data_IF_836921254861
#
_entry.id   IF_836921254861
#
_cell.length_a   1.000
_cell.length_b   1.000
_cell.length_c   1.000
_cell.angle_alpha   90.00
_cell.angle_beta   90.00
_cell.angle_gamma   90.00
#
_symmetry.space_group_name_H-M   'P 1'
#
loop_
_entity.id
_entity.type
_entity.pdbx_description
1 polymer ?
#
# COMPACT_ATOMS: atom_id res chain seq x y z
N UNK A 1 -24.55 22.45 -5.49
CA UNK A 1 -25.99 20.94 -5.20
C UNK A 1 -24.69 19.57 -5.31
N UNK A 2 -24.20 18.98 -4.33
CA UNK A 2 -24.15 17.78 -4.24
C UNK A 2 -24.88 16.60 -4.23
N UNK A 3 -24.84 15.79 -5.57
CA UNK A 3 -25.39 14.76 -5.95
C UNK A 3 -25.52 13.52 -5.11
N UNK A 4 -26.16 13.19 -4.05
CA UNK A 4 -25.57 11.93 -3.14
C UNK A 4 -26.11 10.88 -4.74
N UNK A 5 -24.71 10.49 -4.60
CA UNK A 5 -24.13 8.99 -5.63
C UNK A 5 -24.95 7.94 -4.66
N UNK A 6 -26.09 7.41 -5.25
CA UNK A 6 -26.02 5.95 -4.60
C UNK A 6 -25.37 5.01 -4.16
N UNK A 7 -24.38 4.57 -3.15
CA UNK A 7 -23.94 3.41 -2.92
C UNK A 7 -24.06 2.26 -3.44
N UNK A 8 -23.34 1.50 -4.46
CA UNK A 8 -23.64 0.15 -5.00
C UNK A 8 -23.27 -0.22 -3.56
N UNK A 9 -23.59 -1.10 -3.17
CA UNK A 9 -23.29 -2.62 -2.62
C UNK A 9 -22.19 -3.12 -2.77
N UNK A 10 -20.90 -3.57 -2.06
CA UNK A 10 -19.42 -4.06 -2.11
C UNK A 10 -20.19 -5.10 -2.97
N UNK A 11 -19.80 -5.79 -3.88
CA UNK A 11 -19.86 -6.69 -4.21
C UNK A 11 -18.63 -7.28 -4.09
N UNK A 12 -18.58 -8.40 -3.50
CA UNK A 12 -17.17 -9.64 -3.46
C UNK A 12 -17.41 -10.25 -4.72
N UNK A 13 -16.03 -9.58 -5.11
CA UNK A 13 -15.41 -10.64 -6.21
C UNK A 13 -14.49 -12.12 -6.16
N UNK A 14 -14.48 -12.46 -6.28
CA UNK A 14 -13.72 -13.80 -6.64
C UNK A 14 -12.25 -13.26 -6.07
N UNK A 15 -11.70 -13.90 -4.99
CA UNK A 15 -10.41 -13.53 -4.31
C UNK A 15 -9.42 -13.81 -5.25
N UNK A 16 -8.50 -13.33 -6.15
CA UNK A 16 -7.23 -14.08 -6.95
C UNK A 16 -6.23 -12.68 -5.66
N UNK A 17 -5.53 -13.39 -5.19
CA UNK A 17 -4.18 -12.86 -4.58
C UNK A 17 -3.53 -11.97 -5.43
N UNK A 18 -2.94 -10.96 -4.58
CA UNK A 18 -1.83 -10.05 -5.40
C UNK A 18 -0.77 -10.96 -6.05
N UNK A 19 -0.26 -10.75 -6.81
CA UNK A 19 0.79 -11.10 -7.65
C UNK A 19 1.72 -10.62 -8.19
N UNK A 20 3.19 -10.83 -8.22
CA UNK A 20 4.46 -10.80 -9.00
C UNK A 20 4.13 -10.59 -10.71
N UNK A 21 4.39 -10.34 -11.45
CA UNK A 21 5.13 -10.62 -13.10
C UNK A 21 6.04 -9.58 -13.33
N UNK A 22 7.19 -10.49 -14.41
CA UNK A 22 8.07 -9.78 -15.26
C UNK A 22 7.12 -8.37 -15.89
N UNK A 23 7.08 -7.11 -15.71
CA UNK A 23 7.46 -5.94 -16.31
C UNK A 23 7.42 -6.27 -17.67
N UNK A 24 7.27 -4.86 -18.95
CA UNK A 24 7.33 -4.93 -20.02
C UNK A 24 8.98 -4.57 -20.50
N UNK A 25 9.57 -3.88 -19.52
CA UNK A 25 11.25 -4.14 -19.97
C UNK A 25 12.25 -5.32 -19.57
N UNK A 26 10.99 -6.26 -18.95
CA UNK A 26 11.72 -7.71 -19.15
C UNK A 26 13.11 -7.72 -17.96
N UNK A 27 13.26 -6.54 -17.22
CA UNK A 27 14.60 -6.38 -16.40
C UNK A 27 13.82 -5.72 -15.14
N UNK A 28 12.47 -5.30 -15.01
CA UNK A 28 11.96 -5.35 -13.51
C UNK A 28 10.82 -6.16 -13.29
N UNK A 29 10.13 -6.21 -12.11
CA UNK A 29 9.05 -6.79 -11.67
C UNK A 29 8.35 -5.75 -11.80
N UNK A 30 6.47 -5.80 -11.70
CA UNK A 30 5.83 -5.50 -10.69
C UNK A 30 4.57 -6.13 -10.16
N UNK A 31 3.50 -5.61 -9.46
CA UNK A 31 2.48 -5.96 -8.73
C UNK A 31 1.56 -6.26 -9.84
N UNK A 32 0.71 -7.40 -9.67
CA UNK A 32 -0.45 -7.39 -10.90
C UNK A 32 -1.60 -7.96 -9.64
N UNK A 33 -2.61 -6.90 -9.99
CA UNK A 33 -3.64 -6.79 -8.96
C UNK A 33 -4.74 -8.14 -9.63
N UNK A 34 -5.32 -8.38 -8.67
CA UNK A 34 -6.61 -8.94 -8.61
C UNK A 34 -7.81 -8.13 -9.25
N UNK A 35 -8.59 -8.80 -10.31
CA UNK A 35 -9.56 -7.72 -10.71
C UNK A 35 -10.81 -6.89 -10.08
N UNK A 36 -10.65 -7.38 -8.58
CA UNK A 36 -11.42 -6.66 -7.83
C UNK A 36 -10.88 -5.49 -7.40
N UNK A 37 -9.28 -5.38 -7.33
CA UNK A 37 -9.03 -3.89 -7.02
C UNK A 37 -8.81 -2.92 -8.26
N UNK A 38 -8.70 -3.72 -9.43
CA UNK A 38 -8.83 -3.56 -10.95
C UNK A 38 -9.93 -2.25 -11.04
N UNK A 39 -11.33 -3.28 -10.55
CA UNK A 39 -12.09 -2.42 -10.66
C UNK A 39 -12.90 -1.02 -9.67
N UNK A 40 -12.16 -0.73 -8.92
CA UNK A 40 -11.94 -0.08 -7.80
C UNK A 40 -11.11 1.47 -8.33
N UNK A 41 -10.51 1.49 -9.47
CA UNK A 41 -9.51 2.48 -10.20
C UNK A 41 -10.36 3.68 -10.29
N UNK A 42 -11.37 4.15 -10.74
CA UNK A 42 -12.39 5.13 -10.41
C UNK A 42 -12.85 5.36 -9.64
N UNK A 43 -13.09 4.42 -8.14
CA UNK A 43 -13.24 4.74 -6.98
C UNK A 43 -12.14 5.77 -6.26
N UNK A 44 -11.18 4.99 -6.27
CA UNK A 44 -9.76 5.47 -6.04
C UNK A 44 -9.36 7.06 -6.35
N UNK A 45 -9.63 7.00 -7.69
CA UNK A 45 -9.47 8.56 -8.33
C UNK A 45 -10.54 9.36 -7.43
N UNK A 46 -11.37 8.96 -6.91
CA UNK A 46 -12.52 9.96 -6.37
C UNK A 46 -12.04 10.30 -4.74
N UNK A 47 -11.25 9.12 -4.30
CA UNK A 47 -10.62 9.20 -2.85
C UNK A 47 -9.56 10.17 -2.91
N UNK A 48 -8.76 9.92 -4.10
CA UNK A 48 -7.37 11.33 -4.31
C UNK A 48 -7.92 12.70 -4.42
N UNK A 49 -9.26 12.63 -5.46
CA UNK A 49 -9.83 14.09 -5.38
C UNK A 49 -10.12 14.50 -3.84
N UNK A 50 -11.08 13.75 -3.33
CA UNK A 50 -11.54 14.08 -1.78
C UNK A 50 -10.34 14.62 -0.82
N UNK A 51 -9.42 13.88 -1.16
CA UNK A 51 -7.77 14.23 0.05
C UNK A 51 -7.51 15.07 -0.44
N UNK A 52 -7.03 15.67 -2.00
CA UNK A 52 -6.97 16.86 -2.65
C UNK A 52 -7.72 18.01 -2.22
N UNK A 53 -9.28 17.67 -2.19
CA UNK A 53 -9.87 18.43 -1.80
C UNK A 53 -9.68 19.27 -0.17
N UNK A 54 -8.50 18.46 0.55
CA UNK A 54 -9.10 18.71 2.03
C UNK A 54 -9.66 17.83 3.11
N UNK A 55 -10.83 17.06 2.22
CA UNK A 55 -12.10 16.38 2.45
C UNK A 55 -11.71 15.12 3.50
N UNK A 56 -10.40 15.29 4.39
CA UNK A 56 -10.09 13.64 4.55
C UNK A 56 -10.58 12.91 5.72
N UNK A 57 -12.34 13.36 6.21
CA UNK A 57 -13.18 12.52 7.04
C UNK A 57 -13.68 11.47 5.91
N UNK A 58 -14.54 12.07 4.59
CA UNK A 58 -15.25 11.63 3.91
C UNK A 58 -13.87 10.76 3.30
N UNK A 59 -12.87 10.94 3.19
CA UNK A 59 -12.17 10.21 1.96
C UNK A 59 -11.45 8.79 3.23
N UNK A 60 -11.81 8.60 4.42
CA UNK A 60 -11.57 7.68 4.95
C UNK A 60 -12.60 6.90 5.41
N UNK A 61 -14.06 7.58 5.52
CA UNK A 61 -15.06 6.42 4.94
C UNK A 61 -15.42 5.65 3.54
N UNK A 62 -14.71 6.69 2.48
CA UNK A 62 -14.67 5.85 1.40
C UNK A 62 -13.38 4.65 1.48
N UNK A 63 -12.31 5.12 2.05
CA UNK A 63 -11.43 3.43 1.80
C UNK A 63 -11.87 3.02 2.99
N UNK A 64 -12.57 3.24 3.87
CA UNK A 64 -12.88 1.58 4.65
C UNK A 64 -14.24 1.18 4.03
N UNK A 65 -14.95 1.73 3.35
CA UNK A 65 -16.12 1.07 2.13
C UNK A 65 -15.32 0.26 1.19
N UNK A 66 -14.26 0.59 0.61
CA UNK A 66 -13.85 0.06 -0.43
C UNK A 66 -13.20 -1.20 0.07
N UNK A 67 -12.24 -0.99 1.10
CA UNK A 67 -11.60 -2.49 1.96
C UNK A 67 -12.72 -3.39 2.30
N UNK A 68 -13.62 -2.83 2.70
CA UNK A 68 -14.76 -3.74 2.32
C UNK A 68 -15.66 -4.98 1.66
N UNK A 69 -15.05 -4.40 0.24
CA UNK A 69 -15.52 -5.08 -0.64
C UNK A 69 -13.99 -5.38 -1.08
N UNK A 70 -13.01 -5.00 -0.78
CA UNK A 70 -11.75 -5.73 -1.63
C UNK A 70 -10.48 -5.77 -0.68
N UNK A 71 -10.55 -6.44 0.37
CA UNK A 71 -9.04 -6.35 1.52
C UNK A 71 -7.66 -6.44 0.66
N UNK A 72 -7.68 -6.54 -0.86
CA UNK A 72 -6.11 -6.57 -1.52
C UNK A 72 -6.17 -5.31 -2.02
N UNK A 73 -6.81 -4.50 -1.53
CA UNK A 73 -6.38 -2.86 -2.60
C UNK A 73 -5.40 -2.02 -1.72
N UNK A 74 -4.34 -2.55 -2.02
CA UNK A 74 -2.85 -1.80 -0.92
C UNK A 74 -3.26 -0.66 -1.14
N UNK A 75 -3.64 0.37 -1.57
CA UNK A 75 -3.47 1.83 -2.02
C UNK A 75 -3.99 2.15 -0.89
N UNK A 76 -5.21 1.65 -0.58
CA UNK A 76 -6.55 2.05 0.17
C UNK A 76 -5.61 1.82 1.79
N UNK A 77 -5.02 0.39 2.27
CA UNK A 77 -4.19 0.29 3.23
C UNK A 77 -2.94 1.47 3.51
N UNK A 78 -2.59 2.05 2.13
CA UNK A 78 -1.71 2.61 2.62
C UNK A 78 -1.92 4.20 2.80
N UNK A 79 -2.88 4.75 2.12
CA UNK A 79 -3.83 6.19 2.14
C UNK A 79 -4.16 5.97 3.76
N UNK A 80 -4.86 5.08 4.42
CA UNK A 80 -5.53 4.81 5.55
C UNK A 80 -3.96 4.85 7.09
N UNK A 81 -3.29 4.25 6.61
CA UNK A 81 -1.83 4.35 7.03
C UNK A 81 -1.03 5.61 7.51
N UNK A 82 -1.05 6.24 6.43
CA UNK A 82 -0.54 7.96 6.28
C UNK A 82 -1.61 8.56 7.00
N UNK A 83 -2.76 8.51 6.80
CA UNK A 83 -3.82 9.39 7.25
C UNK A 83 -3.92 9.47 9.31
N UNK A 84 -3.68 8.00 9.19
CA UNK A 84 -3.52 7.24 10.55
C UNK A 84 -2.49 8.25 11.46
N UNK A 85 -1.27 8.03 10.67
CA UNK A 85 0.14 8.56 11.03
C UNK A 85 0.23 9.83 11.43
N UNK A 86 -0.50 10.77 10.20
CA UNK A 86 -0.56 12.19 10.45
C UNK A 86 -1.70 12.63 11.85
N UNK A 87 -2.14 11.59 12.14
CA UNK A 87 -3.37 11.89 13.36
C UNK A 87 -3.03 11.34 14.62
N UNK A 88 -1.71 11.01 14.59
CA UNK A 88 -0.72 10.66 15.75
C UNK A 88 -1.23 9.57 16.23
N UNK A 89 -2.11 8.71 15.44
CA UNK A 89 -2.51 6.93 16.05
C UNK A 89 -1.37 6.02 15.44
N UNK A 90 -0.66 5.52 15.98
CA UNK A 90 0.69 4.99 15.39
C UNK A 90 -0.06 3.46 15.70
N UNK A 91 -0.50 2.66 16.45
CA UNK A 91 -1.40 1.71 16.62
C UNK A 91 -2.15 1.55 15.63
N UNK A 92 -3.05 2.07 14.81
CA UNK A 92 -3.89 2.13 13.34
C UNK A 92 -2.94 2.27 12.01
N UNK A 93 -2.12 3.77 12.26
CA UNK A 93 -1.11 3.28 10.91
C UNK A 93 -0.58 1.95 10.98
N UNK A 94 -0.09 1.67 11.40
CA UNK A 94 1.02 0.30 12.04
C UNK A 94 0.07 -1.17 11.60
N UNK A 95 -1.35 -0.96 11.99
CA UNK A 95 -1.83 -2.06 11.31
C UNK A 95 -2.02 -1.77 9.93
N UNK A 96 -2.88 -0.77 9.81
CA UNK A 96 -2.62 -0.39 8.10
C UNK A 96 -1.65 -0.44 7.02
N UNK A 97 -0.15 0.13 7.52
CA UNK A 97 0.85 -0.14 6.71
C UNK A 97 1.69 -1.71 6.68
N UNK A 98 1.34 -1.91 8.24
CA UNK A 98 1.60 -3.58 8.06
C UNK A 98 0.86 -4.90 7.17
N UNK A 99 -0.23 -4.44 7.02
CA UNK A 99 -1.25 -4.83 5.64
C UNK A 99 -1.59 -5.05 4.41
N UNK A 100 -1.10 -3.74 4.53
CA UNK A 100 -0.19 -3.45 2.86
C UNK A 100 1.11 -3.82 2.80
N UNK A 101 1.93 -4.19 3.19
CA UNK A 101 3.02 -4.21 3.40
C UNK A 101 3.34 -5.99 3.33
N UNK A 102 2.47 -6.40 4.01
CA UNK A 102 2.60 -7.83 4.16
C UNK A 102 1.91 -8.41 2.83
N UNK A 103 0.67 -8.40 2.27
CA UNK A 103 0.25 -8.81 0.73
C UNK A 103 1.23 -8.56 -0.07
N UNK A 104 1.92 -7.26 -0.46
CA UNK A 104 2.67 -7.42 -1.25
C UNK A 104 4.10 -8.53 -0.89
N UNK A 105 4.65 -8.26 0.31
CA UNK A 105 5.51 -8.89 0.56
C UNK A 105 4.94 -10.69 0.27
N UNK A 106 3.86 -11.51 0.37
CA UNK A 106 3.29 -12.58 0.31
C UNK A 106 3.40 -12.42 -1.19
N UNK A 107 3.08 -11.29 -2.01
CA UNK A 107 3.32 -12.08 -3.55
C UNK A 107 5.07 -12.29 -4.22
N UNK A 108 5.71 -11.80 -3.27
CA UNK A 108 7.18 -12.02 -3.26
C UNK A 108 7.36 -13.44 -3.30
N UNK A 109 8.03 -14.14 -4.35
CA UNK A 109 8.43 -16.04 -4.23
C UNK A 109 9.59 -15.58 -2.81
N UNK A 110 9.50 -16.51 -1.91
CA UNK A 110 10.55 -16.61 -0.67
C UNK A 110 11.99 -16.67 -0.97
N UNK A 111 12.34 -17.33 -2.07
CA UNK A 111 13.22 -17.51 -2.78
C UNK A 111 13.98 -15.73 -3.76
N UNK A 112 13.13 -15.10 -3.60
CA UNK A 112 13.58 -13.74 -4.07
C UNK A 112 12.99 -13.16 -5.23
N UNK A 113 13.05 -11.86 -5.87
CA UNK A 113 13.48 -11.87 -7.46
C UNK A 113 14.36 -11.62 -7.77
N UNK A 114 14.74 -12.31 -9.17
CA UNK A 114 15.88 -12.45 -10.03
C UNK A 114 16.57 -10.89 -10.60
N UNK A 115 15.32 -9.88 -10.53
CA UNK A 115 15.93 -8.44 -10.83
C UNK A 115 14.81 -8.36 -10.01
N UNK A 116 14.97 -6.37 -10.08
CA UNK A 116 14.22 -5.52 -9.14
C UNK A 116 12.86 -5.76 -9.12
N UNK A 117 12.33 -5.26 -8.18
CA UNK A 117 10.55 -4.96 -7.89
C UNK A 117 10.79 -3.26 -7.56
N UNK A 118 10.87 -2.21 -8.92
CA UNK A 118 10.92 -0.67 -8.52
C UNK A 118 9.98 -0.22 -7.71
N UNK A 119 10.34 0.53 -6.96
CA UNK A 119 9.57 1.90 -6.76
C UNK A 119 8.52 3.05 -7.66
N UNK A 120 10.23 3.20 -8.43
CA UNK A 120 9.84 4.03 -9.72
C UNK A 120 8.34 3.48 -10.22
N UNK A 121 7.85 1.68 -10.61
CA UNK A 121 6.91 1.45 -11.42
C UNK A 121 5.70 1.92 -10.61
N UNK A 122 4.65 2.41 -10.94
CA UNK A 122 3.03 3.06 -10.40
C UNK A 122 2.92 2.18 -9.59
N UNK A 123 2.61 0.56 -10.24
CA UNK A 123 1.85 -0.70 -9.85
C UNK A 123 2.79 -1.31 -8.87
N UNK A 124 4.10 -0.38 -8.31
CA UNK A 124 4.77 -1.20 -7.00
C UNK A 124 4.44 0.04 -6.20
N UNK A 125 4.07 1.51 -5.85
CA UNK A 125 4.38 2.55 -4.78
C UNK A 125 3.85 2.00 -3.79
N UNK A 126 1.92 1.69 -3.98
CA UNK A 126 1.70 1.31 -2.66
C UNK A 126 1.96 0.63 -1.65
N UNK A 127 3.08 -0.28 -2.09
CA UNK A 127 3.62 -1.47 -1.30
C UNK A 127 4.76 -0.42 -0.93
N UNK A 128 5.95 -0.16 -1.76
CA UNK A 128 7.02 0.69 -1.26
C UNK A 128 6.31 1.57 0.33
N UNK A 129 5.43 2.49 -0.41
CA UNK A 129 4.88 4.16 0.02
C UNK A 129 4.35 2.92 1.91
N UNK A 130 3.81 1.98 1.62
CA UNK A 130 3.17 1.24 2.66
C UNK A 130 4.54 0.64 3.75
N UNK A 131 5.54 0.51 3.48
CA UNK A 131 6.85 -0.48 3.52
C UNK A 131 7.63 0.72 4.41
N UNK A 132 7.51 1.61 4.04
CA UNK A 132 7.92 3.04 4.04
C UNK A 132 7.86 4.00 5.62
N UNK A 133 6.47 3.55 5.49
CA UNK A 133 5.88 4.06 6.41
C UNK A 133 5.52 3.21 7.72
N UNK A 134 5.92 2.28 7.36
CA UNK A 134 5.36 0.91 8.75
C UNK A 134 7.02 0.76 9.17
N UNK A 135 8.03 1.44 8.66
CA UNK A 135 9.50 1.26 9.12
C UNK A 135 9.18 2.54 10.32
N UNK A 136 8.72 3.71 9.51
CA UNK A 136 8.72 5.19 10.60
C UNK A 136 7.81 4.78 11.51
N UNK A 137 6.78 4.05 11.83
CA UNK A 137 5.70 3.73 12.60
C UNK A 137 6.71 2.90 13.63
N UNK A 138 7.25 2.01 13.01
CA UNK A 138 7.63 1.24 13.84
C UNK A 138 9.13 1.34 15.01
N UNK A 139 9.85 2.55 14.19
CA UNK A 139 10.88 3.89 14.97
C UNK A 139 9.93 4.12 16.03
N UNK A 140 8.70 4.98 15.77
CA UNK A 140 8.09 5.65 16.70
C UNK A 140 7.40 4.76 18.04
N UNK A 141 7.08 3.87 17.71
CA UNK A 141 6.92 2.97 18.89
C UNK A 141 7.67 1.67 19.24
N UNK A 142 9.31 2.27 19.37
CA UNK A 142 10.79 1.67 20.18
C UNK A 142 10.48 -0.11 19.18
N UNK A 143 9.61 -0.08 18.25
CA UNK A 143 9.74 -1.58 17.36
C UNK A 143 11.59 -1.59 16.39
N UNK A 144 12.14 -1.03 16.97
CA UNK A 144 13.78 -1.13 16.18
C UNK A 144 14.05 -2.15 15.43
N UNK A 145 14.30 -3.50 15.95
CA UNK A 145 14.37 -4.49 14.91
C UNK A 145 13.83 -4.75 13.61
N UNK A 146 12.34 -4.92 14.47
CA UNK A 146 11.19 -5.11 12.91
C UNK A 146 11.22 -3.51 11.87
N UNK A 147 11.19 -2.68 12.21
CA UNK A 147 11.61 -1.33 11.03
C UNK A 147 12.81 -2.19 10.73
N UNK A 148 14.26 -2.42 10.94
CA UNK A 148 14.97 -2.99 10.32
C UNK A 148 14.72 -3.80 9.16
N UNK A 149 14.33 -5.56 10.16
CA UNK A 149 13.95 -5.69 8.93
C UNK A 149 12.67 -5.78 7.66
N UNK A 150 12.06 -4.75 7.93
CA UNK A 150 11.40 -4.38 6.59
C UNK A 150 11.93 -3.56 5.88
N UNK A 151 12.84 -2.52 6.45
CA UNK A 151 13.79 -2.06 5.46
C UNK A 151 14.27 -2.51 4.68
N UNK A 152 15.38 -3.79 5.27
CA UNK A 152 16.25 -5.10 4.55
C UNK A 152 15.18 -5.66 3.22
N UNK A 153 13.79 -6.10 3.94
CA UNK A 153 13.07 -6.03 2.48
C UNK A 153 12.51 -5.70 1.29
N UNK A 154 12.70 -4.12 1.67
CA UNK A 154 12.78 -2.66 1.03
C UNK A 154 13.63 -2.82 -0.61
N UNK A 155 14.86 -3.08 0.26
CA UNK A 155 16.38 -2.71 -0.42
C UNK A 155 16.41 -3.63 -1.01
N UNK A 156 16.05 -5.17 -0.39
CA UNK A 156 16.30 -6.01 -1.34
C UNK A 156 15.19 -6.20 -3.04
N UNK A 157 14.09 -5.28 -2.78
CA UNK A 157 13.44 -5.45 -3.92
C UNK A 157 13.76 -3.97 -4.42
N UNK A 158 13.78 -3.11 -4.18
CA UNK A 158 14.29 -1.58 -4.42
C UNK A 158 16.09 -1.43 -4.00
N UNK A 159 17.14 -1.76 -4.69
CA UNK A 159 18.55 -1.43 -4.11
C UNK A 159 18.58 0.42 -4.22
N UNK A 160 17.84 1.05 -5.22
CA UNK A 160 17.76 2.30 -5.43
C UNK A 160 17.66 3.64 -4.09
N UNK A 161 17.02 2.82 -3.19
CA UNK A 161 16.70 3.37 -2.17
C UNK A 161 15.85 4.45 -2.30
N UNK A 162 14.68 4.84 -2.75
CA UNK A 162 13.87 5.89 -3.47
C UNK A 162 13.76 7.01 -2.25
N UNK A 163 12.99 6.01 -1.16
CA UNK A 163 12.32 6.59 0.15
C UNK A 163 13.20 6.54 1.16
N UNK A 164 14.82 6.03 1.20
CA UNK A 164 16.00 6.19 1.79
C UNK A 164 15.16 5.72 3.28
N UNK A 165 14.79 4.37 3.48
CA UNK A 165 14.95 3.52 4.81
C UNK A 165 15.73 2.73 4.88
N UNK A 166 17.28 3.15 4.38
CA UNK A 166 18.45 2.56 4.77
C UNK A 166 19.28 3.28 5.51
N UNK A 167 18.54 4.52 5.58
CA UNK A 167 19.04 5.23 7.04
C UNK A 167 18.48 4.49 8.47
N UNK A 168 17.91 3.20 8.57
CA UNK A 168 17.79 2.71 9.87
C UNK A 168 18.13 1.87 10.08
N UNK A 169 19.10 1.15 9.12
CA UNK A 169 19.95 0.35 9.32
C UNK A 169 21.11 0.56 9.69
N UNK A 170 21.85 1.81 10.03
CA UNK A 170 23.09 1.99 10.95
C UNK A 170 22.95 2.27 12.31
#
# INVERSE_FOLDING_TARGET
>A
MAAKRKKKSAQRGASSAVQVRRAADRKSYEFLFPPSVRERAEDMEEVHAMLAAGETEIAVDELRWLLGGCHELLEAHQLLGKIAAEAGDRDLARAHFGYAFQLGADAVPKRGLDFPLPYANPANRAFHEAGAGLVQVLLELDESNKAKEVAIQLLALDPTDPLGVKKVLS
#
